data_IF_044300972760
#
_entry.id   IF_044300972760
#
_cell.length_a   1.000
_cell.length_b   1.000
_cell.length_c   1.000
_cell.angle_alpha   90.00
_cell.angle_beta   90.00
_cell.angle_gamma   90.00
#
_symmetry.space_group_name_H-M   'P 1'
#
loop_
_entity.id
_entity.type
_entity.pdbx_description
1 polymer ?
#
# COMPACT_ATOMS: atom_id res chain seq x y z
N UNK A 1 19.03 0.85 0.62
CA UNK A 1 19.70 0.47 1.88
C UNK A 1 18.76 1.25 2.45
N UNK A 2 18.21 0.99 4.03
CA UNK A 2 17.13 0.96 4.35
C UNK A 2 17.49 2.50 5.42
N UNK A 3 16.95 3.10 5.73
CA UNK A 3 16.64 4.47 6.42
C UNK A 3 16.78 4.17 7.69
N UNK A 4 17.36 3.46 8.26
CA UNK A 4 16.55 3.11 10.26
C UNK A 4 17.53 4.54 11.08
N UNK A 5 16.61 4.55 12.21
CA UNK A 5 17.22 5.48 13.07
C UNK A 5 18.66 5.10 13.52
N UNK A 6 19.25 6.07 13.81
CA UNK A 6 20.50 6.03 14.24
C UNK A 6 20.51 5.98 16.42
N UNK A 7 21.43 5.67 16.67
CA UNK A 7 21.62 5.49 17.94
C UNK A 7 21.29 7.30 19.27
N UNK A 8 21.61 8.21 18.06
CA UNK A 8 21.22 9.79 18.51
C UNK A 8 19.74 10.09 18.52
N UNK A 9 18.88 9.70 17.26
CA UNK A 9 17.77 9.63 16.93
C UNK A 9 16.85 9.07 18.16
N UNK A 10 17.22 7.70 18.53
CA UNK A 10 16.59 6.92 19.03
C UNK A 10 16.56 7.49 20.49
N UNK A 11 17.95 8.00 21.12
CA UNK A 11 17.64 8.45 22.51
C UNK A 11 16.81 9.95 22.17
N UNK A 12 16.76 10.51 21.20
CA UNK A 12 15.99 12.11 21.50
C UNK A 12 14.65 11.83 21.41
N UNK A 13 14.42 10.48 20.82
CA UNK A 13 12.77 9.76 20.78
C UNK A 13 12.41 9.88 22.27
N UNK A 14 13.31 8.82 23.09
CA UNK A 14 13.26 8.95 24.39
C UNK A 14 12.78 10.04 25.51
N UNK A 15 14.24 10.67 25.21
CA UNK A 15 13.70 11.74 26.25
C UNK A 15 12.99 12.74 25.88
N UNK A 16 12.64 13.30 24.73
CA UNK A 16 11.38 13.73 24.33
C UNK A 16 9.84 12.43 24.64
N UNK A 17 9.88 11.16 24.84
CA UNK A 17 8.54 10.85 25.38
C UNK A 17 8.52 10.78 27.07
N UNK A 18 9.61 10.72 27.39
CA UNK A 18 9.91 10.87 28.83
C UNK A 18 9.44 12.40 29.37
N UNK A 19 9.62 12.91 28.61
CA UNK A 19 9.68 14.68 29.62
C UNK A 19 8.45 14.60 28.72
N UNK A 20 7.43 14.46 28.10
CA UNK A 20 6.26 14.85 27.59
C UNK A 20 5.29 14.30 27.64
N UNK A 21 5.29 12.86 28.42
CA UNK A 21 4.80 11.74 28.55
C UNK A 21 3.15 12.09 28.74
N UNK A 22 2.52 13.04 29.01
CA UNK A 22 1.35 13.24 29.48
C UNK A 22 0.46 14.21 27.67
N UNK A 23 1.65 14.33 27.04
CA UNK A 23 1.02 14.87 25.50
C UNK A 23 0.76 13.79 24.72
N UNK A 24 1.69 13.12 25.15
CA UNK A 24 1.29 11.67 23.93
C UNK A 24 0.65 10.67 24.30
N UNK A 25 0.72 10.42 25.78
CA UNK A 25 -0.13 8.88 25.99
C UNK A 25 -1.31 9.20 25.65
N UNK A 26 -2.07 7.67 25.06
CA UNK A 26 -3.05 7.62 24.19
C UNK A 26 -3.86 8.72 23.52
N UNK A 27 -2.97 9.56 23.18
CA UNK A 27 -3.46 10.73 22.47
C UNK A 27 -2.99 10.98 21.29
N UNK A 28 -3.64 11.44 20.14
CA UNK A 28 -2.64 11.38 18.69
C UNK A 28 -1.97 13.12 17.97
N UNK A 29 -1.14 13.35 18.11
CA UNK A 29 -0.33 14.64 17.50
C UNK A 29 -0.25 14.91 16.24
N UNK A 30 -0.74 15.39 15.85
CA UNK A 30 -0.46 15.84 14.36
C UNK A 30 -0.40 17.22 14.18
N UNK A 31 1.15 17.43 13.84
CA UNK A 31 1.52 18.45 13.73
C UNK A 31 2.54 19.01 12.12
N UNK A 32 2.04 20.07 11.72
CA UNK A 32 2.10 20.72 10.62
C UNK A 32 3.54 20.66 10.00
N UNK A 33 4.63 20.53 11.09
CA UNK A 33 5.81 20.65 11.09
C UNK A 33 6.41 19.51 11.51
N UNK A 34 6.53 18.27 10.86
CA UNK A 34 6.51 16.84 10.87
C UNK A 34 7.81 16.32 10.65
N UNK A 35 8.86 15.93 11.38
CA UNK A 35 9.92 15.52 10.99
C UNK A 35 10.00 13.68 11.16
N UNK A 36 10.81 12.73 11.14
CA UNK A 36 10.46 11.49 10.43
C UNK A 36 10.90 11.27 12.30
N UNK A 37 11.12 11.62 13.32
CA UNK A 37 11.49 11.36 14.52
C UNK A 37 10.57 12.01 16.20
N UNK A 38 9.50 12.93 15.24
CA UNK A 38 8.65 13.36 15.99
C UNK A 38 7.42 12.09 16.48
N UNK A 39 7.34 12.26 17.56
CA UNK A 39 6.26 11.44 18.16
C UNK A 39 4.55 11.60 17.77
N UNK A 40 3.87 10.66 17.35
CA UNK A 40 2.43 10.53 16.84
C UNK A 40 1.64 10.58 18.33
N UNK A 41 1.80 9.35 18.85
CA UNK A 41 1.56 8.85 20.13
C UNK A 41 2.20 7.94 21.23
N UNK A 42 1.89 7.49 22.23
CA UNK A 42 2.22 6.41 22.87
C UNK A 42 1.29 5.31 23.44
N UNK A 43 1.38 4.22 23.39
CA UNK A 43 0.50 3.30 23.77
C UNK A 43 -0.05 3.37 25.46
N UNK A 44 -1.45 3.12 25.98
CA UNK A 44 -1.81 3.32 26.79
C UNK A 44 -1.08 2.28 27.78
N UNK A 45 -0.90 0.98 27.57
CA UNK A 45 -1.02 0.29 28.68
C UNK A 45 0.99 -0.06 28.43
N UNK A 46 1.79 -0.43 27.60
CA UNK A 46 3.02 -0.34 27.81
C UNK A 46 4.34 0.81 27.06
N UNK A 47 3.39 1.72 27.07
CA UNK A 47 4.23 2.97 26.43
C UNK A 47 4.96 2.59 25.32
N UNK A 48 4.44 1.99 24.38
CA UNK A 48 4.93 2.06 23.08
C UNK A 48 5.06 3.36 22.21
N UNK A 49 6.01 3.88 21.66
CA UNK A 49 6.12 4.88 20.88
C UNK A 49 6.38 4.84 19.73
N UNK A 50 5.06 5.45 18.92
CA UNK A 50 4.80 5.38 17.75
C UNK A 50 5.51 7.05 16.95
N UNK A 51 6.52 6.95 16.03
CA UNK A 51 6.65 8.02 16.00
C UNK A 51 6.62 8.51 14.11
N UNK A 52 6.66 9.24 13.61
CA UNK A 52 5.99 9.65 12.03
C UNK A 52 7.15 9.16 11.43
N UNK A 53 8.24 8.16 11.32
CA UNK A 53 8.93 7.65 10.63
C UNK A 53 9.05 8.21 9.27
N UNK A 54 9.55 7.16 8.61
CA UNK A 54 9.67 7.11 6.83
C UNK A 54 9.47 5.96 6.45
N UNK A 55 9.99 5.78 5.67
CA UNK A 55 9.14 4.65 4.00
C UNK A 55 9.76 3.14 4.89
N UNK A 56 10.89 3.43 5.85
CA UNK A 56 11.76 2.17 6.26
C UNK A 56 11.18 1.73 7.83
N UNK A 57 10.95 3.18 8.59
CA UNK A 57 10.45 3.22 9.58
C UNK A 57 9.22 3.47 10.17
N UNK A 58 8.33 3.24 11.51
CA UNK A 58 7.48 4.44 12.12
C UNK A 58 6.46 4.35 11.26
N UNK A 59 5.52 5.21 11.36
CA UNK A 59 4.54 5.35 10.94
C UNK A 59 3.92 5.34 9.83
N UNK A 60 5.36 6.44 9.00
CA UNK A 60 5.07 5.97 7.52
C UNK A 60 5.30 4.83 6.85
N UNK A 61 6.38 3.96 7.16
CA UNK A 61 6.51 2.71 6.60
C UNK A 61 4.96 1.88 6.85
N UNK A 62 4.65 1.81 8.30
CA UNK A 62 3.71 0.94 8.58
C UNK A 62 2.11 1.49 7.21
N UNK A 63 2.17 2.40 7.58
CA UNK A 63 0.99 3.12 6.84
C UNK A 63 0.81 2.63 5.00
N UNK A 64 2.27 3.26 4.71
CA UNK A 64 2.56 3.47 3.10
C UNK A 64 2.99 1.28 2.47
N UNK A 65 3.38 0.67 3.62
CA UNK A 65 3.49 -0.86 3.36
C UNK A 65 2.32 -1.89 3.62
N UNK A 66 2.15 -1.48 4.50
CA UNK A 66 0.95 -2.27 5.29
C UNK A 66 -0.50 -1.96 5.60
N UNK A 67 -0.93 -0.92 5.24
CA UNK A 67 -1.79 -0.38 5.23
C UNK A 67 -2.62 -0.90 3.97
N UNK A 68 -4.05 -1.13 4.43
CA UNK A 68 -5.15 -2.00 3.55
C UNK A 68 -5.39 -0.78 2.02
N UNK A 69 -5.34 0.38 2.41
CA UNK A 69 -5.83 1.31 1.73
C UNK A 69 -4.26 2.00 0.99
N UNK A 70 -3.24 1.40 0.93
CA UNK A 70 -2.21 1.83 0.23
C UNK A 70 -2.17 1.61 -0.89
N UNK A 71 -1.43 2.33 -1.89
CA UNK A 71 -1.45 2.35 -4.00
C UNK A 71 0.23 1.38 -3.58
N UNK A 72 0.81 1.98 -3.10
CA UNK A 72 2.12 2.04 -3.08
C UNK A 72 2.91 0.82 -3.52
N UNK A 73 3.25 0.81 -4.97
CA UNK A 73 4.07 -0.36 -5.63
C UNK A 73 5.33 -0.82 -5.25
N UNK A 74 5.92 -1.70 -4.29
CA UNK A 74 6.74 -1.79 -4.10
C UNK A 74 7.26 -2.87 -5.17
N UNK A 75 9.05 -2.60 -5.27
CA UNK A 75 9.68 -3.86 -6.48
C UNK A 75 10.78 -4.54 -5.77
N UNK A 76 11.19 -5.55 -5.77
CA UNK A 76 12.12 -6.48 -5.54
C UNK A 76 13.32 -6.94 -6.51
N UNK A 77 14.42 -6.82 -6.25
CA UNK A 77 14.83 -7.26 -7.80
C UNK A 77 15.43 -8.91 -7.70
N UNK A 78 15.12 -9.51 -8.46
CA UNK A 78 15.75 -10.97 -8.73
C UNK A 78 16.71 -11.10 -9.05
N UNK A 79 18.02 -10.87 -8.25
CA UNK A 79 19.34 -11.28 -8.59
C UNK A 79 19.87 -12.78 -9.73
N UNK A 80 18.94 -13.45 -9.83
CA UNK A 80 18.97 -14.68 -10.44
C UNK A 80 18.41 -14.66 -12.38
N UNK A 81 17.84 -13.30 -12.16
CA UNK A 81 17.08 -13.23 -13.35
C UNK A 81 17.38 -11.70 -13.94
N UNK A 82 17.72 -10.78 -13.35
CA UNK A 82 17.73 -9.45 -13.35
C UNK A 82 16.03 -8.75 -13.71
N UNK A 83 15.82 -8.90 -12.99
CA UNK A 83 14.36 -9.03 -13.29
C UNK A 83 13.88 -8.09 -12.44
N UNK A 84 12.59 -7.23 -11.98
CA UNK A 84 11.80 -6.90 -11.38
C UNK A 84 10.59 -7.35 -10.46
N UNK A 85 10.07 -7.94 -9.66
CA UNK A 85 8.66 -8.23 -9.74
C UNK A 85 8.07 -7.32 -8.58
N UNK A 86 7.08 -7.58 -8.50
CA UNK A 86 6.31 -6.81 -7.42
C UNK A 86 6.28 -7.76 -5.98
N UNK A 87 6.87 -6.75 -4.98
CA UNK A 87 6.55 -7.44 -3.12
C UNK A 87 5.11 -7.18 -3.39
N UNK A 88 4.19 -8.48 -2.22
CA UNK A 88 3.22 -8.35 -1.61
C UNK A 88 3.15 -7.95 -0.25
N UNK A 89 3.61 -6.99 0.12
CA UNK A 89 3.92 -7.00 1.35
C UNK A 89 2.49 -7.52 2.31
N UNK A 90 2.20 -7.78 3.50
CA UNK A 90 0.99 -8.34 3.95
C UNK A 90 -0.01 -7.16 4.54
N UNK A 91 -1.29 -6.93 4.24
CA UNK A 91 -2.17 -5.71 4.55
C UNK A 91 -3.04 -6.24 6.11
N UNK A 92 -2.99 -5.07 6.54
CA UNK A 92 -4.00 -4.94 7.53
C UNK A 92 -5.43 -5.15 7.03
N UNK A 93 -6.65 -5.33 8.56
CA UNK A 93 -7.86 -5.53 8.26
C UNK A 93 -8.51 -4.11 7.64
N UNK A 94 -9.30 -4.32 6.34
CA UNK A 94 -9.59 -3.13 5.67
C UNK A 94 -10.32 -2.29 6.59
N UNK A 95 -11.23 -2.29 7.51
CA UNK A 95 -11.52 -1.67 8.74
C UNK A 95 -11.01 -1.18 9.70
N UNK A 96 -9.71 -1.80 9.81
CA UNK A 96 -8.49 -0.84 10.78
C UNK A 96 -8.50 0.49 10.21
N UNK A 97 -8.48 1.22 11.12
CA UNK A 97 -8.09 2.70 11.23
C UNK A 97 -6.72 2.71 11.30
N UNK A 98 -6.07 3.57 10.67
CA UNK A 98 -4.22 3.47 10.85
C UNK A 98 -4.08 4.55 12.10
N UNK A 99 -2.92 3.87 12.49
CA UNK A 99 -2.57 4.96 13.84
C UNK A 99 -3.09 3.76 15.31
N UNK A 100 -4.43 4.19 14.82
CA UNK A 100 -5.45 3.39 16.04
C UNK A 100 -5.45 2.51 16.77
N UNK A 101 -6.01 1.76 15.44
CA UNK A 101 -6.35 0.52 15.75
C UNK A 101 -4.45 -0.39 15.94
N UNK A 102 -3.75 0.21 15.20
CA UNK A 102 -2.03 -0.39 14.64
C UNK A 102 -1.45 -0.54 16.16
N UNK A 103 -1.89 0.32 16.85
CA UNK A 103 -1.08 1.04 18.37
C UNK A 103 -1.94 -0.20 19.39
N UNK A 104 -3.46 -0.47 19.23
CA UNK A 104 -3.82 -1.09 19.95
C UNK A 104 -3.75 -3.25 19.82
N UNK A 105 -3.57 -3.19 18.28
CA UNK A 105 -2.88 -4.53 18.30
C UNK A 105 -1.46 -4.19 18.76
N UNK A 106 -0.38 -3.88 18.26
CA UNK A 106 0.74 -3.31 19.06
C UNK A 106 0.64 -3.50 20.62
N UNK A 107 0.09 -3.00 21.20
CA UNK A 107 0.05 -3.34 22.63
C UNK A 107 -0.51 -3.86 23.10
N UNK A 108 -1.15 -4.82 22.77
CA UNK A 108 -1.58 -6.43 22.76
C UNK A 108 -0.75 -7.63 22.59
N UNK A 109 -0.06 -6.92 21.71
CA UNK A 109 0.80 -8.15 21.40
C UNK A 109 2.62 -7.77 21.79
N UNK A 110 2.87 -6.85 22.75
CA UNK A 110 3.87 -6.18 23.29
C UNK A 110 3.75 -6.81 24.67
N UNK A 111 4.04 -8.53 24.97
CA UNK A 111 4.64 -8.90 25.90
C UNK A 111 6.01 -9.64 26.08
N UNK A 112 6.34 -10.41 27.30
CA UNK A 112 7.34 -11.33 26.87
C UNK A 112 7.32 -12.34 26.91
N UNK A 113 5.75 -13.14 26.94
CA UNK A 113 5.60 -14.50 26.33
C UNK A 113 5.42 -14.17 24.56
N UNK A 114 5.26 -13.00 24.22
CA UNK A 114 5.30 -12.86 22.73
C UNK A 114 6.58 -12.95 22.26
N UNK A 115 7.58 -12.41 22.86
CA UNK A 115 8.87 -11.89 22.42
C UNK A 115 10.09 -13.65 21.85
N UNK A 116 9.81 -12.69 20.58
CA UNK A 116 10.82 -13.71 19.79
C UNK A 116 12.09 -13.76 19.59
N UNK A 117 12.72 -14.75 20.59
CA UNK A 117 14.46 -14.68 20.36
C UNK A 117 15.05 -14.96 19.47
N UNK A 118 14.13 -16.42 18.88
CA UNK A 118 14.95 -17.30 17.61
C UNK A 118 14.65 -17.12 16.52
N UNK A 119 13.76 -16.14 16.14
CA UNK A 119 12.96 -16.10 15.29
C UNK A 119 13.04 -14.36 14.46
N UNK A 120 13.99 -14.01 14.84
CA UNK A 120 14.55 -12.47 14.73
C UNK A 120 15.60 -12.30 13.88
N UNK A 121 15.76 -12.12 12.31
CA UNK A 121 16.55 -12.37 11.25
C UNK A 121 17.63 -10.74 11.76
N UNK A 122 17.61 -10.00 12.28
CA UNK A 122 18.35 -8.83 12.91
C UNK A 122 18.17 -8.61 14.47
N UNK A 123 18.41 -9.57 15.33
CA UNK A 123 18.67 -9.86 16.82
C UNK A 123 19.29 -8.19 17.30
N UNK A 124 20.09 -7.70 16.51
CA UNK A 124 21.32 -6.88 17.19
C UNK A 124 20.49 -5.56 16.78
N UNK A 125 19.51 -5.20 16.58
CA UNK A 125 19.12 -4.17 15.93
C UNK A 125 17.48 -4.17 16.23
N UNK A 126 16.52 -5.25 16.27
CA UNK A 126 15.27 -5.03 17.18
C UNK A 126 14.97 -6.81 17.85
N UNK A 127 13.99 -5.83 18.40
CA UNK A 127 13.40 -6.76 19.43
C UNK A 127 12.01 -7.16 18.76
N UNK A 128 11.84 -8.61 18.05
CA UNK A 128 10.50 -8.76 17.69
C UNK A 128 9.82 -9.58 18.35
N UNK A 129 8.33 -9.55 18.64
CA UNK A 129 7.18 -9.77 18.81
C UNK A 129 6.06 -10.52 18.51
N UNK A 130 5.68 -11.48 18.44
CA UNK A 130 4.49 -12.50 17.99
C UNK A 130 3.62 -13.00 18.35
N UNK A 131 2.28 -12.32 17.87
CA UNK A 131 0.83 -12.79 18.99
C UNK A 131 -0.26 -12.72 17.99
N UNK A 132 -1.38 -13.28 18.56
CA UNK A 132 -2.45 -12.59 18.14
C UNK A 132 -3.70 -12.20 18.15
N UNK A 133 -4.02 -11.14 17.59
CA UNK A 133 -5.43 -9.88 17.82
C UNK A 133 -6.68 -10.39 17.26
N UNK A 134 -7.50 -10.44 17.66
CA UNK A 134 -8.93 -10.14 17.51
C UNK A 134 -9.31 -8.75 16.91
N UNK A 135 -9.41 -7.96 15.50
CA UNK A 135 -10.07 -7.03 15.22
C UNK A 135 -11.64 -7.26 15.05
N UNK A 136 -12.32 -8.04 14.93
CA UNK A 136 -13.65 -8.80 15.01
C UNK A 136 -13.66 -9.80 16.38
N UNK A 137 -14.80 -9.73 16.69
CA UNK A 137 -15.08 -11.26 17.49
C UNK A 137 -14.81 -12.79 16.79
N UNK A 138 -15.04 -12.58 15.72
CA UNK A 138 -14.88 -13.95 15.03
C UNK A 138 -13.63 -14.77 14.68
N UNK A 139 -12.67 -13.40 14.23
CA UNK A 139 -10.92 -14.10 13.80
C UNK A 139 -9.83 -13.45 14.17
N UNK A 140 -8.57 -14.54 15.19
CA UNK A 140 -7.58 -14.10 15.82
C UNK A 140 -6.59 -14.28 14.03
N UNK A 141 -6.23 -13.18 14.36
CA UNK A 141 -5.20 -12.93 12.90
C UNK A 141 -3.61 -12.87 13.68
N UNK A 142 -2.59 -13.58 13.27
CA UNK A 142 -1.44 -13.16 14.16
C UNK A 142 -0.77 -12.11 13.23
N UNK A 143 0.27 -11.19 13.79
CA UNK A 143 1.14 -10.04 14.29
C UNK A 143 2.15 -10.24 14.19
N UNK A 144 2.84 -9.70 13.93
CA UNK A 144 4.47 -9.38 14.24
C UNK A 144 4.52 -7.97 14.46
N UNK A 145 5.32 -7.29 15.47
CA UNK A 145 5.59 -6.81 16.09
C UNK A 145 7.53 -5.98 15.99
N UNK A 146 7.85 -5.26 15.52
CA UNK A 146 9.32 -5.41 15.44
C UNK A 146 9.55 -3.72 16.36
N UNK A 147 9.98 -3.53 17.52
CA UNK A 147 10.74 -2.63 18.22
C UNK A 147 12.38 -2.49 17.78
N UNK A 148 13.10 -1.16 17.94
CA UNK A 148 14.21 -1.24 18.52
C UNK A 148 14.68 -1.95 19.54
N UNK A 149 15.95 -2.48 19.21
CA UNK A 149 16.11 -3.46 20.65
C UNK A 149 16.28 -2.43 21.32
N UNK A 150 15.94 -3.56 22.54
CA UNK A 150 15.73 -2.59 24.37
C UNK A 150 15.14 -1.21 23.90
N UNK A 151 14.14 -1.03 23.28
CA UNK A 151 13.48 0.36 23.10
C UNK A 151 12.04 -0.04 23.43
N UNK A 152 10.81 0.80 23.35
CA UNK A 152 9.83 0.69 23.06
C UNK A 152 9.07 1.53 22.20
N UNK A 153 10.43 1.68 21.13
CA UNK A 153 9.91 2.64 19.64
C UNK A 153 9.87 1.21 19.08
N UNK A 154 8.51 1.92 18.14
CA UNK A 154 7.89 0.90 17.44
C UNK A 154 8.80 1.00 15.61
N UNK A 155 9.20 -0.08 14.97
CA UNK A 155 9.95 0.66 14.06
C UNK A 155 8.79 -0.25 12.94
N UNK A 156 8.24 -1.50 13.17
CA UNK A 156 7.25 -2.06 12.57
C UNK A 156 6.38 -2.83 13.09
N UNK A 157 5.42 -3.34 12.61
CA UNK A 157 3.92 -3.69 12.93
C UNK A 157 3.43 -4.65 11.39
N UNK A 158 3.52 -5.69 11.35
CA UNK A 158 2.48 -6.57 9.80
C UNK A 158 1.59 -7.65 9.86
N UNK A 159 0.34 -8.17 9.52
CA UNK A 159 0.18 -9.41 9.66
C UNK A 159 1.20 -10.21 9.23
N UNK A 160 1.01 -12.02 9.84
CA UNK A 160 1.69 -13.06 9.49
C UNK A 160 1.61 -13.36 8.12
N UNK A 161 -0.11 -13.36 7.55
CA UNK A 161 -0.54 -13.80 6.78
C UNK A 161 -0.87 -12.12 5.65
N UNK A 162 -1.16 -12.69 4.07
CA UNK A 162 -1.21 -11.60 3.32
C UNK A 162 -3.14 -11.65 2.84
N UNK A 163 -3.97 -12.57 3.75
CA UNK A 163 -5.19 -12.35 3.82
C UNK A 163 -5.96 -11.39 3.46
N UNK A 164 -5.77 -9.67 3.47
CA UNK A 164 -6.35 -9.09 2.65
C UNK A 164 -5.51 -8.26 1.64
N UNK A 165 -4.96 -8.88 1.40
CA UNK A 165 -4.15 -8.49 0.39
C UNK A 165 -5.07 -8.35 -1.09
N UNK A 166 -4.95 -7.53 -2.16
CA UNK A 166 -5.71 -8.16 -3.77
C UNK A 166 -4.61 -8.84 -4.62
N UNK A 167 -5.44 -9.84 -5.00
CA UNK A 167 -5.07 -10.86 -6.12
C UNK A 167 -4.56 -10.14 -7.44
N UNK A 168 -3.49 -9.63 -7.46
CA UNK A 168 -3.21 -9.23 -8.84
C UNK A 168 -2.41 -10.52 -9.37
N UNK A 169 -2.25 -10.73 -11.20
CA UNK A 169 -1.92 -11.66 -11.64
C UNK A 169 -0.42 -11.10 -13.03
N UNK A 170 -1.41 -9.75 -13.13
CA UNK A 170 -0.43 -9.27 -14.15
C UNK A 170 1.35 -9.14 -13.02
N UNK A 171 2.33 -8.73 -14.42
CA UNK A 171 3.58 -7.78 -13.55
C UNK A 171 3.60 -6.78 -13.56
N UNK A 172 2.76 -5.77 -14.01
CA UNK A 172 3.18 -4.32 -13.84
C UNK A 172 1.93 -4.07 -12.43
N UNK A 173 2.60 -3.26 -11.52
CA UNK A 173 2.04 -2.71 -10.40
C UNK A 173 0.71 -1.55 -10.71
N UNK A 174 -0.53 -1.75 -9.92
CA UNK A 174 -1.97 -0.67 -10.05
C UNK A 174 -1.16 0.80 -9.81
N UNK A 175 -1.26 1.57 -10.73
CA UNK A 175 -0.93 3.12 -10.19
C UNK A 175 -2.10 3.14 -9.56
N UNK A 176 -2.15 5.29 -9.25
CA UNK A 176 -3.47 6.06 -8.96
C UNK A 176 -4.61 6.05 -9.97
N UNK A 177 -5.85 5.82 -9.88
CA UNK A 177 -6.93 5.90 -10.34
C UNK A 177 -7.12 7.64 -10.51
N UNK A 178 -7.12 7.63 -12.11
CA UNK A 178 -7.47 8.99 -11.83
C UNK A 178 -8.63 9.57 -12.75
N UNK A 179 -9.63 10.48 -12.91
CA UNK A 179 -10.73 10.95 -13.84
C UNK A 179 -10.38 12.54 -13.62
N UNK A 180 -10.85 13.18 -14.74
CA UNK A 180 -10.94 14.71 -14.92
C UNK A 180 -12.53 14.89 -14.16
N UNK A 181 -12.64 15.49 -13.03
CA UNK A 181 -14.32 15.53 -12.38
C UNK A 181 -15.05 16.86 -12.90
N UNK A 182 -13.76 17.73 -13.88
CA UNK A 182 -15.03 18.63 -14.87
C UNK A 182 -15.40 18.53 -15.67
N UNK A 183 -16.58 18.15 -16.30
CA UNK A 183 -17.25 18.15 -17.74
C UNK A 183 -15.98 18.53 -18.80
N UNK A 184 -15.64 17.63 -19.25
CA UNK A 184 -14.78 17.81 -20.10
C UNK A 184 -15.25 18.14 -21.64
N UNK A 185 -15.01 18.31 -22.79
CA UNK A 185 -15.83 18.68 -23.48
C UNK A 185 -15.56 17.53 -24.70
N UNK A 186 -16.77 16.58 -24.99
CA UNK A 186 -16.95 15.46 -25.73
C UNK A 186 -16.87 14.20 -25.06
N UNK A 187 -15.89 13.62 -24.26
CA UNK A 187 -15.90 12.59 -23.73
C UNK A 187 -14.88 12.77 -22.04
N UNK A 188 -15.27 11.94 -21.57
CA UNK A 188 -14.38 12.07 -20.08
C UNK A 188 -13.83 10.36 -19.51
N UNK A 189 -13.07 10.40 -18.86
CA UNK A 189 -12.24 9.16 -19.26
C UNK A 189 -11.80 9.15 -17.34
N UNK A 190 -12.11 7.57 -16.88
CA UNK A 190 -11.33 7.05 -15.73
C UNK A 190 -10.28 6.10 -15.43
N UNK A 191 -9.03 6.78 -15.84
CA UNK A 191 -7.77 6.02 -15.78
C UNK A 191 -7.55 5.29 -15.21
N UNK A 192 -7.24 3.60 -14.89
CA UNK A 192 -6.30 3.06 -13.86
C UNK A 192 -5.39 2.68 -14.63
N UNK A 193 -4.26 3.44 -14.66
CA UNK A 193 -2.83 2.62 -14.82
C UNK A 193 -2.12 1.61 -13.99
N UNK A 194 -1.20 0.78 -14.79
CA UNK A 194 -0.79 -0.39 -14.81
C UNK A 194 1.06 0.11 -14.88
N UNK A 195 1.74 0.40 -14.28
CA UNK A 195 3.02 0.62 -14.30
C UNK A 195 4.08 0.02 -14.03
N UNK A 196 5.65 -0.12 -14.31
CA UNK A 196 6.78 -0.80 -14.40
C UNK A 196 7.35 -0.15 -12.92
N UNK A 197 8.59 -0.69 -12.77
CA UNK A 197 9.33 -0.27 -11.66
C UNK A 197 9.78 1.14 -11.69
N UNK A 198 9.74 1.60 -13.17
CA UNK A 198 10.31 3.05 -13.01
C UNK A 198 8.91 3.90 -13.23
N UNK A 199 7.76 3.49 -12.74
CA UNK A 199 6.59 4.67 -12.52
C UNK A 199 6.32 4.50 -13.96
N UNK A 200 6.56 3.75 -15.17
CA UNK A 200 6.23 4.09 -16.55
C UNK A 200 4.57 3.38 -16.78
N UNK A 201 3.41 4.26 -17.00
CA UNK A 201 2.66 3.33 -17.53
C UNK A 201 2.69 2.12 -19.05
N UNK A 202 2.52 1.11 -18.79
CA UNK A 202 2.59 0.01 -19.28
C UNK A 202 1.59 -0.67 -20.26
N UNK A 203 0.48 -0.53 -19.46
CA UNK A 203 -1.09 -0.29 -19.91
C UNK A 203 -1.86 0.63 -19.27
N UNK A 204 -3.05 0.65 -19.69
CA UNK A 204 -4.12 1.48 -19.09
C UNK A 204 -5.22 0.72 -18.85
N UNK A 205 -6.35 0.80 -18.40
CA UNK A 205 -7.79 0.37 -18.49
C UNK A 205 -8.40 1.28 -18.76
N UNK A 206 -9.21 1.61 -19.24
CA UNK A 206 -9.82 3.13 -19.36
C UNK A 206 -11.60 2.95 -19.50
N UNK A 207 -12.08 3.77 -18.65
CA UNK A 207 -13.40 3.83 -18.92
C UNK A 207 -13.64 5.22 -19.28
N UNK A 208 -14.20 4.76 -20.87
CA UNK A 208 -14.49 6.58 -21.29
C UNK A 208 -15.77 6.60 -21.45
N UNK A 209 -16.51 7.49 -21.01
CA UNK A 209 -17.74 8.05 -21.59
C UNK A 209 -17.95 9.37 -22.48
N UNK A 210 -18.34 8.77 -23.95
CA UNK A 210 -18.65 9.72 -25.17
C UNK A 210 -20.34 10.40 -24.79
N UNK A 211 -19.73 11.74 -24.39
CA UNK A 211 -21.46 12.08 -24.50
C UNK A 211 -22.23 12.64 -25.36
N UNK A 212 -21.31 13.03 -26.64
CA UNK A 212 -21.79 13.13 -27.86
C UNK A 212 -22.79 11.48 -28.30
N UNK A 213 -22.55 10.61 -28.07
CA UNK A 213 -22.79 9.36 -28.85
C UNK A 213 -23.61 8.70 -27.22
N UNK A 214 -23.37 9.27 -26.41
CA UNK A 214 -24.22 8.17 -25.16
C UNK A 214 -23.90 7.15 -24.81
N UNK A 215 -22.35 6.30 -25.11
CA UNK A 215 -21.94 5.27 -25.10
C UNK A 215 -20.89 5.28 -23.75
N UNK A 216 -20.79 4.33 -23.07
CA UNK A 216 -18.99 4.25 -21.88
C UNK A 216 -18.62 3.08 -23.21
N UNK A 217 -17.23 3.19 -23.09
CA UNK A 217 -16.28 2.18 -23.52
C UNK A 217 -15.60 1.87 -22.23
N UNK A 218 -15.34 0.75 -22.57
CA UNK A 218 -14.06 0.26 -21.83
C UNK A 218 -13.35 -0.26 -22.96
N UNK A 219 -11.88 0.17 -22.07
CA UNK A 219 -10.71 -0.15 -23.48
C UNK A 219 -9.50 -0.28 -22.36
N UNK A 220 -8.75 -1.49 -22.95
CA UNK A 220 -7.11 -1.56 -22.20
C UNK A 220 -6.22 -0.92 -23.45
N UNK A 221 -5.55 0.28 -23.10
CA UNK A 221 -4.20 0.48 -23.99
C UNK A 221 -3.43 0.20 -23.54
N UNK A 222 -2.33 -0.38 -24.33
CA UNK A 222 -0.89 -0.72 -24.35
C UNK A 222 0.07 0.50 -24.46
N UNK A 223 0.91 0.74 -23.78
CA UNK A 223 1.42 2.11 -24.15
C UNK A 223 3.16 1.41 -24.45
N UNK A 224 3.75 2.71 -25.15
CA UNK A 224 5.39 2.14 -25.35
C UNK A 224 6.44 1.99 -24.15
N UNK A 225 7.37 2.10 -24.23
CA UNK A 225 8.77 2.43 -23.16
C UNK A 225 8.27 3.62 -22.81
N UNK A 226 8.06 4.61 -23.08
CA UNK A 226 8.05 6.01 -22.57
C UNK A 226 6.75 6.56 -22.39
N UNK A 227 5.95 5.37 -22.25
CA UNK A 227 4.37 5.62 -21.70
C UNK A 227 3.40 6.38 -22.51
N UNK A 228 3.83 6.21 -24.29
CA UNK A 228 2.68 6.85 -24.84
C UNK A 228 2.22 5.34 -25.41
N UNK A 229 0.33 5.77 -25.44
CA UNK A 229 -0.72 5.14 -26.00
C UNK A 229 -0.59 4.45 -27.57
N UNK A 230 0.20 3.23 -27.45
CA UNK A 230 0.54 2.35 -29.01
C UNK A 230 -0.84 1.98 -29.52
N UNK A 231 -1.66 0.96 -28.72
CA UNK A 231 -2.61 0.05 -28.92
C UNK A 231 -3.67 0.06 -28.14
N UNK A 232 -4.89 0.05 -29.16
CA UNK A 232 -6.31 0.03 -28.19
C UNK A 232 -6.96 -1.16 -28.56
N UNK A 233 -7.15 -1.83 -27.01
CA UNK A 233 -8.32 -2.92 -27.49
C UNK A 233 -9.80 -2.43 -26.71
N UNK A 234 -10.72 -2.22 -27.67
CA UNK A 234 -12.07 -2.15 -27.02
C UNK A 234 -12.81 -3.60 -26.33
N UNK A 235 -13.11 -3.40 -25.59
CA UNK A 235 -13.52 -4.64 -24.60
C UNK A 235 -14.83 -5.06 -24.71
N UNK A 236 -15.62 -3.65 -24.64
CA UNK A 236 -17.65 -3.74 -24.50
C UNK A 236 -17.75 -2.51 -24.50
N UNK A 237 -18.85 -1.89 -24.70
CA UNK A 237 -19.88 -0.97 -24.76
C UNK A 237 -20.94 -0.85 -23.80
N UNK A 238 -21.51 0.14 -23.22
CA UNK A 238 -22.36 -0.01 -22.92
C UNK A 238 -23.36 1.75 -23.17
N UNK A 239 -24.76 1.69 -23.34
CA UNK A 239 -25.43 3.06 -23.33
C UNK A 239 -25.99 3.65 -21.83
N UNK A 240 -25.64 5.07 -22.00
CA UNK A 240 -26.23 5.75 -20.84
C UNK A 240 -26.72 6.87 -21.09
N UNK A 241 -27.96 7.30 -20.01
CA UNK A 241 -28.92 8.50 -19.86
C UNK A 241 -28.04 9.62 -19.97
N UNK A 242 -28.72 10.73 -20.25
CA UNK A 242 -28.12 12.08 -20.08
C UNK A 242 -27.26 12.46 -18.73
N UNK A 243 -25.77 12.93 -19.07
CA UNK A 243 -25.25 13.37 -17.47
C UNK A 243 -24.61 12.60 -16.96
N UNK A 244 -24.42 11.25 -17.04
CA UNK A 244 -23.44 10.55 -16.34
C UNK A 244 -21.98 10.91 -16.57
N UNK A 245 -21.76 11.55 -15.14
CA UNK A 245 -20.26 11.95 -14.80
C UNK A 245 -19.78 10.80 -14.00
N UNK A 246 -18.36 10.64 -13.95
CA UNK A 246 -17.39 10.19 -12.80
C UNK A 246 -17.13 11.11 -11.68
N UNK A 247 -17.43 9.89 -10.58
CA UNK A 247 -17.68 10.35 -9.37
C UNK A 247 -16.02 10.14 -8.50
N UNK A 248 -16.37 11.16 -7.32
CA UNK A 248 -14.97 10.64 -6.27
C UNK A 248 -15.32 8.91 -6.39
N UNK A 249 -16.40 8.21 -5.92
CA UNK A 249 -16.87 6.84 -6.02
C UNK A 249 -16.55 6.30 -6.59
N UNK A 250 -16.63 6.58 -8.28
CA UNK A 250 -15.98 5.57 -9.24
C UNK A 250 -14.16 5.25 -9.08
N UNK A 251 -13.83 6.37 -8.48
CA UNK A 251 -12.41 6.29 -8.45
C UNK A 251 -12.07 5.76 -7.38
N UNK A 252 -12.66 5.63 -6.30
CA UNK A 252 -12.45 4.41 -5.25
C UNK A 252 -12.72 3.23 -5.49
N UNK A 253 -13.66 3.31 -5.85
CA UNK A 253 -14.82 1.82 -6.55
C UNK A 253 -13.66 1.02 -7.25
N UNK A 254 -12.96 1.09 -8.74
CA UNK A 254 -12.07 1.27 -9.57
C UNK A 254 -10.33 1.13 -8.44
N UNK A 255 -10.18 2.08 -7.77
CA UNK A 255 -8.94 1.88 -6.94
C UNK A 255 -9.22 0.76 -6.01
N UNK A 256 -9.72 0.01 -5.65
CA UNK A 256 -10.30 -0.85 -4.76
C UNK A 256 -10.49 -2.19 -4.94
N UNK A 257 -10.95 -2.37 -6.56
CA UNK A 257 -11.71 -3.11 -7.54
C UNK A 257 -10.74 -4.26 -7.62
N UNK A 258 -11.44 -5.13 -7.56
CA UNK A 258 -10.49 -6.77 -7.88
C UNK A 258 -10.97 -6.80 -9.67
N UNK A 259 -9.54 -6.66 -10.08
CA UNK A 259 -9.78 -6.12 -11.71
C UNK A 259 -9.15 -7.37 -12.36
N UNK A 260 -9.05 -8.59 -11.97
CA UNK A 260 -8.57 -10.11 -12.36
C UNK A 260 -8.84 -10.59 -13.72
N UNK A 261 -10.22 -10.02 -14.03
CA UNK A 261 -10.64 -10.33 -15.37
C UNK A 261 -9.87 -9.49 -16.18
N UNK A 262 -10.03 -8.18 -16.20
CA UNK A 262 -9.47 -7.40 -17.36
C UNK A 262 -7.44 -7.27 -16.99
N UNK A 263 -6.84 -8.00 -15.37
CA UNK A 263 -5.87 -8.29 -15.82
C UNK A 263 -5.18 -9.62 -16.37
N UNK A 264 -6.27 -10.20 -16.85
CA UNK A 264 -6.20 -11.65 -17.50
C UNK A 264 -6.09 -11.58 -19.28
N UNK A 265 -6.72 -10.69 -19.81
CA UNK A 265 -6.50 -9.84 -20.92
C UNK A 265 -5.22 -9.66 -21.11
N UNK A 266 -4.98 -8.37 -20.13
CA UNK A 266 -3.43 -7.72 -20.18
C UNK A 266 -2.59 -9.08 -20.28
N UNK A 267 -2.60 -9.75 -19.41
CA UNK A 267 -1.93 -10.99 -19.42
C UNK A 267 -1.50 -11.77 -21.10
N UNK A 268 -2.83 -11.98 -21.18
CA UNK A 268 -2.94 -12.69 -22.81
C UNK A 268 -2.45 -11.36 -24.08
N UNK A 269 -2.93 -10.69 -23.93
CA UNK A 269 -2.08 -9.09 -24.82
C UNK A 269 -0.32 -9.81 -25.08
N UNK A 270 0.13 -9.88 -23.66
CA UNK A 270 1.88 -10.11 -23.53
C UNK A 270 2.06 -10.89 -24.09
N UNK A 271 1.09 -12.43 -23.86
CA UNK A 271 1.73 -13.47 -24.02
C UNK A 271 1.25 -13.45 -25.78
N UNK A 272 0.50 -13.17 -26.42
CA UNK A 272 0.48 -13.15 -28.28
C UNK A 272 1.63 -12.68 -28.77
N UNK A 273 2.14 -11.64 -28.52
CA UNK A 273 3.52 -10.89 -28.87
C UNK A 273 4.61 -11.67 -28.50
N UNK A 274 4.83 -12.27 -27.65
CA UNK A 274 6.25 -13.31 -27.10
C UNK A 274 6.47 -14.01 -28.26
N UNK A 275 4.93 -15.12 -28.50
CA UNK A 275 4.96 -15.88 -29.48
C UNK A 275 5.29 -15.17 -31.13
N UNK A 276 5.32 -14.32 -31.18
CA UNK A 276 5.12 -13.31 -32.34
C UNK A 276 7.26 -13.21 -32.86
N UNK A 277 7.42 -12.76 -31.58
CA UNK A 277 8.86 -12.27 -31.68
C UNK A 277 9.45 -13.77 -31.39
N UNK A 278 9.45 -15.08 -31.06
CA UNK A 278 10.30 -16.12 -30.95
C UNK A 278 9.87 -16.80 -32.38
N UNK A 279 8.93 -16.49 -33.45
CA UNK A 279 8.95 -17.10 -34.45
C UNK A 279 9.57 -16.64 -35.96
N UNK A 280 10.36 -15.26 -35.25
CA UNK A 280 11.36 -14.50 -35.86
C UNK A 280 12.89 -14.93 -35.89
#
# INVERSE_FOLDING_TARGET
MEKLFTIIERQKIIEEAEKNLDIYLDTYVMSGDSDETNIITISKINHLIVTQGNEDTGFTHLNNRHGFFSFKNYWIENNELQTFKLDKPSKFHPNMMPIIDFIKVADAIFNSDNKNITKNNHPDIFDKYTGEYSYTDEQREKYHLLTYKDTKIIHSLFPDKKKHNRKTKIKYGKGIVTCKTKFPIGYNDLLIPYENKDSITAYSILVRKYYKEKVERLIIQKHDIEGNPQYLFVLGERTFNDYESFTHEDMLYYQHEDLKDLEDIITHIDNIEICIIEDK
#
